data_IF_102659750737
#
_entry.id   IF_102659750737
#
_cell.length_a   1.000
_cell.length_b   1.000
_cell.length_c   1.000
_cell.angle_alpha   90.00
_cell.angle_beta   90.00
_cell.angle_gamma   90.00
#
_symmetry.space_group_name_H-M   'P 1'
#
loop_
_entity.id
_entity.type
_entity.pdbx_description
1 polymer ?
#
# COMPACT_ATOMS: atom_id res chain seq x y z
N UNK A 1 -6.25 -22.66 -9.93
CA UNK A 1 -5.68 -21.98 -8.86
C UNK A 1 -5.32 -20.70 -10.08
N UNK A 2 -5.62 -19.10 -9.66
CA UNK A 2 -5.11 -17.98 -9.88
C UNK A 2 -4.11 -18.02 -9.35
N UNK A 3 -3.20 -17.20 -10.41
CA UNK A 3 -1.91 -17.13 -9.90
C UNK A 3 -1.53 -16.14 -8.85
N UNK A 4 -0.97 -15.94 -7.78
CA UNK A 4 -0.76 -15.19 -7.20
C UNK A 4 0.58 -13.94 -7.63
N UNK A 5 0.67 -12.49 -7.55
CA UNK A 5 1.68 -11.36 -7.23
C UNK A 5 2.77 -12.22 -7.22
N UNK A 6 4.39 -12.01 -7.42
CA UNK A 6 4.80 -12.44 -7.75
C UNK A 6 5.47 -12.18 -6.41
N UNK A 7 6.89 -12.88 -5.20
CA UNK A 7 7.01 -12.43 -4.04
C UNK A 7 5.53 -12.16 -3.36
N UNK A 8 4.43 -11.97 -3.46
CA UNK A 8 3.11 -12.16 -2.31
C UNK A 8 3.79 -12.74 -1.62
N UNK A 9 3.57 -13.62 -1.25
CA UNK A 9 3.81 -14.97 -0.01
C UNK A 9 4.99 -14.71 0.33
N UNK A 10 6.25 -14.29 -0.17
CA UNK A 10 7.63 -14.68 0.52
C UNK A 10 7.63 -12.75 1.46
N UNK A 11 6.90 -12.20 1.04
CA UNK A 11 7.41 -10.51 1.71
C UNK A 11 6.33 -10.74 2.74
N UNK A 12 5.20 -11.21 2.41
CA UNK A 12 3.99 -11.66 3.78
C UNK A 12 4.46 -12.76 4.69
N UNK A 13 5.30 -13.85 4.51
CA UNK A 13 6.22 -14.20 5.36
C UNK A 13 6.99 -13.56 6.33
N UNK A 14 8.09 -12.68 5.44
CA UNK A 14 9.39 -11.65 5.53
C UNK A 14 8.70 -10.82 6.88
N UNK A 15 7.31 -10.29 6.31
CA UNK A 15 6.53 -8.92 7.19
C UNK A 15 6.16 -10.27 8.79
N UNK A 16 5.35 -11.23 9.08
CA UNK A 16 4.61 -12.06 9.68
C UNK A 16 6.33 -12.41 10.60
N UNK A 17 7.43 -12.64 9.83
CA UNK A 17 8.25 -12.97 11.08
C UNK A 17 9.07 -11.94 11.51
N UNK A 18 8.96 -10.41 10.92
CA UNK A 18 9.51 -9.03 11.41
C UNK A 18 8.49 -9.12 12.99
N UNK A 19 7.16 -9.07 13.28
CA UNK A 19 6.30 -8.93 13.54
C UNK A 19 6.66 -10.08 14.63
N UNK A 20 6.96 -11.47 14.63
CA UNK A 20 6.96 -12.22 15.39
C UNK A 20 8.20 -11.98 16.68
N UNK A 21 9.32 -11.63 15.28
CA UNK A 21 10.43 -11.17 16.22
C UNK A 21 10.70 -9.81 16.94
N UNK A 22 9.79 -8.98 16.92
CA UNK A 22 9.32 -7.62 17.48
C UNK A 22 10.52 -6.61 16.78
N UNK A 23 10.98 -6.68 15.06
CA UNK A 23 12.02 -5.97 14.53
C UNK A 23 11.17 -4.67 14.39
N UNK A 24 12.24 -3.59 14.36
CA UNK A 24 11.59 -2.57 13.90
C UNK A 24 11.18 -2.63 12.82
N UNK A 25 9.88 -2.26 11.92
CA UNK A 25 9.14 -1.69 10.97
C UNK A 25 9.02 -0.07 10.96
N UNK A 26 9.41 0.14 9.40
CA UNK A 26 9.42 1.22 9.30
C UNK A 26 8.66 1.44 7.41
N UNK A 27 7.50 2.31 7.89
CA UNK A 27 6.79 2.37 6.44
C UNK A 27 7.11 3.63 5.60
N UNK A 28 6.98 3.61 4.56
CA UNK A 28 7.65 4.98 3.83
C UNK A 28 6.75 4.48 2.41
N UNK A 29 5.74 5.73 2.71
CA UNK A 29 4.63 5.91 1.17
C UNK A 29 4.51 6.85 0.74
N UNK A 30 4.07 6.85 -0.58
CA UNK A 30 3.80 8.39 -1.22
C UNK A 30 3.37 9.12 -0.57
N UNK A 31 2.88 10.34 -0.87
CA UNK A 31 2.06 11.47 -0.37
C UNK A 31 0.73 11.34 -0.72
N UNK A 32 0.27 10.67 -1.97
CA UNK A 32 -0.77 11.18 -2.34
C UNK A 32 -1.80 10.16 -1.66
N UNK A 33 -3.04 9.56 -2.17
CA UNK A 33 -4.44 9.03 -1.38
C UNK A 33 -4.03 7.58 -1.36
N UNK A 34 -3.64 6.67 -3.07
CA UNK A 34 -2.79 5.76 -3.35
C UNK A 34 -1.83 5.14 -2.08
N UNK A 35 -1.46 6.46 -2.13
CA UNK A 35 0.46 5.55 -1.08
C UNK A 35 -0.37 5.56 0.08
N UNK A 36 -0.89 6.76 0.83
CA UNK A 36 -0.95 7.23 1.89
C UNK A 36 -2.00 5.85 2.30
N UNK A 37 -3.00 5.25 1.99
CA UNK A 37 -3.97 4.34 1.84
C UNK A 37 -3.04 2.80 1.84
N UNK A 38 -2.23 2.72 0.95
CA UNK A 38 -1.63 1.54 1.47
C UNK A 38 -1.01 1.77 2.66
N UNK A 39 -0.10 2.71 3.07
CA UNK A 39 0.48 2.66 4.64
C UNK A 39 -0.39 2.04 5.75
N UNK A 40 -1.63 3.18 5.64
CA UNK A 40 -2.85 2.68 6.72
C UNK A 40 -3.34 1.25 6.68
N UNK A 41 -3.09 0.42 5.70
CA UNK A 41 -3.50 -0.94 5.69
C UNK A 41 -2.86 -2.09 6.23
N UNK A 42 -1.45 -1.51 5.74
CA UNK A 42 -0.55 -2.31 5.80
C UNK A 42 0.13 -2.16 7.37
N UNK A 43 -0.29 -0.52 8.25
CA UNK A 43 -0.30 -0.38 9.45
C UNK A 43 -1.31 -1.00 10.14
N UNK A 44 -2.09 -1.41 9.90
CA UNK A 44 -3.48 -2.08 10.42
C UNK A 44 -3.34 -3.39 10.60
N UNK A 45 -2.90 -3.80 9.44
CA UNK A 45 -2.49 -5.11 8.94
C UNK A 45 -1.74 -5.50 10.12
N UNK A 46 -0.59 -4.84 10.21
CA UNK A 46 0.93 -5.37 11.02
C UNK A 46 0.05 -5.15 12.51
N UNK A 47 -0.70 -4.27 13.20
CA UNK A 47 -1.21 -3.97 14.41
C UNK A 47 -2.00 -5.28 14.43
N UNK A 48 -3.08 -5.82 14.07
CA UNK A 48 -3.56 -6.95 13.74
C UNK A 48 -3.21 -8.36 14.16
N UNK A 49 -1.25 -8.35 13.40
CA UNK A 49 -0.88 -9.33 14.20
C UNK A 49 -0.01 -9.05 14.99
N UNK A 50 0.08 -8.35 15.77
CA UNK A 50 0.35 -7.45 17.12
C UNK A 50 2.04 -7.17 16.96
N UNK A 51 1.99 -6.48 16.30
CA UNK A 51 3.21 -6.07 15.56
C UNK A 51 3.11 -4.24 16.13
N UNK A 52 4.32 -3.74 15.60
CA UNK A 52 4.24 -1.95 15.93
C UNK A 52 5.16 -1.18 14.66
N UNK A 53 4.73 -0.65 14.29
CA UNK A 53 5.31 0.21 13.56
C UNK A 53 5.80 1.35 13.97
N UNK A 54 7.50 1.82 14.01
CA UNK A 54 8.74 2.22 14.68
C UNK A 54 8.63 3.67 14.21
N UNK A 55 8.39 3.88 12.72
CA UNK A 55 8.28 5.16 12.19
C UNK A 55 7.11 4.78 10.88
N UNK A 56 6.86 6.02 10.48
CA UNK A 56 5.78 6.38 8.90
C UNK A 56 6.24 8.03 8.62
N UNK A 57 7.02 7.55 7.30
CA UNK A 57 7.91 8.65 6.39
C UNK A 57 6.65 8.89 4.62
N UNK A 58 6.81 9.72 4.35
CA UNK A 58 5.87 10.44 2.86
C UNK A 58 6.53 11.32 3.07
N UNK A 59 7.18 11.73 1.70
CA UNK A 59 7.99 12.51 0.75
C UNK A 59 7.68 14.18 0.86
N UNK A 60 7.85 15.29 0.73
CA UNK A 60 7.25 16.20 0.72
C UNK A 60 7.80 16.43 -0.94
N UNK A 61 6.97 16.04 -1.48
CA UNK A 61 6.33 16.40 -2.98
C UNK A 61 7.13 17.19 -4.03
N UNK A 62 6.66 18.50 -3.01
CA UNK A 62 7.39 19.52 -3.45
C UNK A 62 8.87 20.03 -3.37
N UNK A 63 9.34 19.43 -2.69
CA UNK A 63 10.61 19.92 -1.99
C UNK A 63 12.01 18.66 -2.50
N UNK A 64 11.24 17.30 -2.26
CA UNK A 64 11.96 16.55 -2.31
C UNK A 64 11.66 15.30 -3.58
N UNK A 65 10.94 15.65 -3.51
CA UNK A 65 10.23 14.93 -4.89
C UNK A 65 9.64 13.68 -4.89
N UNK A 66 9.42 12.90 -5.60
CA UNK A 66 8.89 11.64 -5.87
C UNK A 66 10.01 10.20 -5.41
N UNK A 67 9.24 9.20 -4.73
CA UNK A 67 10.59 8.41 -4.72
C UNK A 67 11.13 8.17 -3.06
N UNK A 68 12.04 7.56 -2.59
CA UNK A 68 12.81 7.36 -1.80
C UNK A 68 14.21 8.59 -2.07
N UNK A 69 14.57 9.11 -0.91
CA UNK A 69 15.27 10.08 -1.33
C UNK A 69 16.32 10.32 0.28
N UNK A 70 17.49 10.87 -0.02
CA UNK A 70 18.51 10.85 0.89
C UNK A 70 18.43 11.36 2.03
N UNK A 71 17.79 12.18 1.98
CA UNK A 71 17.03 13.36 3.56
C UNK A 71 16.72 12.42 3.74
N UNK A 72 14.96 11.57 3.36
CA UNK A 72 14.70 10.68 4.43
C UNK A 72 15.56 9.50 4.71
N UNK A 73 16.47 8.68 4.07
CA UNK A 73 17.56 7.82 4.56
C UNK A 73 17.91 8.48 5.56
N UNK A 74 19.00 9.84 5.57
CA UNK A 74 19.71 10.60 6.42
C UNK A 74 18.52 10.76 7.94
N UNK A 75 17.69 11.27 7.80
CA UNK A 75 16.40 11.10 9.03
C UNK A 75 16.24 10.05 9.48
N UNK A 76 16.25 8.74 8.83
CA UNK A 76 15.99 7.03 9.25
C UNK A 76 16.96 6.66 10.29
N UNK A 77 18.09 7.05 9.61
CA UNK A 77 19.97 5.96 9.70
C UNK A 77 19.65 5.60 10.93
N UNK A 78 19.48 6.28 11.81
CA UNK A 78 19.69 5.80 13.15
C UNK A 78 18.66 4.70 14.14
N UNK A 79 17.30 4.75 12.92
CA UNK A 79 16.42 3.65 13.51
C UNK A 79 17.16 2.03 12.77
N UNK A 80 18.20 1.99 12.18
CA UNK A 80 18.75 1.05 11.83
C UNK A 80 19.71 0.25 13.06
N UNK A 81 18.93 -1.53 12.79
CA UNK A 81 18.70 -1.87 11.75
C UNK A 81 17.37 -2.30 11.50
N UNK A 82 16.44 -1.86 10.45
CA UNK A 82 14.89 -2.19 10.50
C UNK A 82 14.41 -2.79 9.30
N UNK A 83 13.39 -3.24 9.25
CA UNK A 83 12.57 -3.52 7.75
C UNK A 83 11.94 -2.40 7.57
N UNK A 84 12.66 -1.95 6.63
CA UNK A 84 12.30 -0.62 5.14
C UNK A 84 11.13 -1.20 4.87
N UNK A 85 9.99 -0.76 4.65
CA UNK A 85 8.99 -1.06 3.77
C UNK A 85 8.23 0.35 2.99
N UNK A 86 8.73 0.37 1.51
CA UNK A 86 7.88 1.53 0.87
C UNK A 86 6.95 0.92 -0.04
N UNK A 87 5.94 2.16 -0.22
CA UNK A 87 4.58 1.91 -0.45
C UNK A 87 4.18 2.69 -1.90
N UNK A 88 4.02 2.32 -2.69
CA UNK A 88 3.73 3.20 -3.69
C UNK A 88 4.92 4.11 -4.12
N UNK A 89 6.39 3.76 -4.23
CA UNK A 89 7.32 3.93 -4.73
C UNK A 89 8.08 2.69 -4.15
N UNK A 90 9.68 3.53 -4.98
CA UNK A 90 10.66 2.54 -4.43
C UNK A 90 11.11 1.70 -5.66
N UNK A 91 10.24 1.21 -6.50
CA UNK A 91 10.38 0.73 -8.01
C UNK A 91 11.49 0.84 -9.03
N UNK A 92 11.93 2.49 -9.01
CA UNK A 92 12.68 2.94 -9.67
C UNK A 92 13.94 3.52 -9.06
N UNK A 93 13.99 3.05 -7.44
CA UNK A 93 15.16 3.91 -6.99
C UNK A 93 16.00 2.84 -6.34
N UNK A 94 16.82 2.47 -7.41
CA UNK A 94 17.82 1.47 -7.70
C UNK A 94 19.09 2.00 -6.82
N UNK A 95 19.39 3.05 -6.68
CA UNK A 95 20.51 3.79 -6.02
C UNK A 95 20.06 3.66 -4.66
N UNK A 96 19.23 4.53 -3.97
CA UNK A 96 18.57 5.17 -3.10
C UNK A 96 18.42 3.66 -2.21
N UNK A 97 17.64 2.74 -2.66
CA UNK A 97 17.86 1.31 -1.96
C UNK A 97 19.11 0.70 -1.57
N UNK A 98 20.06 0.68 -2.57
CA UNK A 98 21.29 0.19 -2.15
C UNK A 98 22.07 1.39 -1.21
N UNK A 99 22.01 2.43 -1.06
CA UNK A 99 22.28 3.14 0.20
C UNK A 99 21.81 2.69 1.53
N UNK A 100 20.22 2.56 1.35
CA UNK A 100 19.30 2.13 2.26
C UNK A 100 20.12 0.94 2.81
N UNK A 101 20.32 -0.33 1.91
CA UNK A 101 20.90 -1.78 2.33
C UNK A 101 21.96 -1.40 2.82
N UNK A 102 23.11 -0.15 2.44
CA UNK A 102 24.14 0.11 3.57
C UNK A 102 24.14 0.60 4.66
N UNK A 103 22.62 1.12 5.01
CA UNK A 103 22.27 1.79 6.38
C UNK A 103 22.12 0.84 7.35
N UNK A 104 21.62 -0.25 7.00
CA UNK A 104 21.24 -1.68 7.83
C UNK A 104 20.16 -1.41 7.62
N UNK A 105 18.98 -1.25 6.18
CA UNK A 105 17.94 -1.51 6.25
C UNK A 105 17.49 -2.80 5.31
N UNK A 106 16.97 -3.66 5.79
CA UNK A 106 16.28 -4.95 4.68
C UNK A 106 15.07 -3.83 4.12
N UNK A 107 15.02 -4.05 2.82
CA UNK A 107 14.41 -3.35 1.97
C UNK A 107 13.01 -4.06 1.49
N UNK A 108 11.87 -3.92 1.35
CA UNK A 108 10.72 -4.50 1.29
C UNK A 108 9.85 -3.29 0.03
N UNK A 109 9.71 -3.58 -1.39
CA UNK A 109 8.94 -2.38 -2.20
C UNK A 109 7.46 -3.22 -2.60
N UNK A 110 6.67 -2.01 -2.05
CA UNK A 110 5.46 -2.50 -2.30
C UNK A 110 5.12 -1.22 -3.84
N UNK A 111 4.88 -1.80 -4.67
CA UNK A 111 5.06 -0.68 -6.28
C UNK A 111 3.83 -2.01 -7.82
N UNK A 112 3.54 -0.51 -7.86
CA UNK A 112 2.63 -1.06 -9.30
C UNK A 112 3.81 0.15 -10.55
N UNK A 113 4.30 0.86 -10.56
CA UNK A 113 4.71 1.84 -11.39
C UNK A 113 5.87 1.39 -12.32
N UNK A 114 5.50 1.55 -13.57
CA UNK A 114 6.88 1.39 -14.62
C UNK A 114 7.78 1.89 -14.40
N UNK A 115 8.72 1.07 -14.99
CA UNK A 115 10.17 1.07 -14.91
C UNK A 115 11.38 1.19 -16.22
N UNK A 116 11.86 2.24 -16.26
CA UNK A 116 12.56 2.43 -17.19
C UNK A 116 14.09 2.33 -17.01
N UNK A 117 14.65 2.34 -16.16
CA UNK A 117 16.05 2.32 -15.47
C UNK A 117 16.04 1.26 -15.03
N UNK A 118 15.71 -0.04 -15.09
CA UNK A 118 15.77 -1.18 -14.30
C UNK A 118 15.12 -0.96 -12.86
N UNK A 119 15.21 -2.22 -11.97
CA UNK A 119 14.55 -2.45 -10.56
C UNK A 119 15.83 -2.44 -9.40
N UNK A 120 15.47 -1.98 -8.60
CA UNK A 120 16.47 -2.39 -7.36
C UNK A 120 16.70 -3.64 -6.92
N UNK A 121 18.40 -4.39 -6.74
CA UNK A 121 18.62 -5.35 -6.39
C UNK A 121 18.04 -6.23 -4.98
N UNK A 122 16.74 -6.42 -4.82
CA UNK A 122 16.17 -6.87 -3.86
C UNK A 122 15.59 -7.98 -4.09
N UNK A 123 15.30 -9.45 -3.24
CA UNK A 123 14.28 -10.17 -3.70
C UNK A 123 13.04 -10.28 -2.93
N UNK A 124 12.30 -8.73 -2.74
CA UNK A 124 11.24 -8.89 -1.59
C UNK A 124 10.65 -7.24 -2.55
N UNK A 125 10.11 -7.98 -3.56
CA UNK A 125 9.80 -6.81 -4.28
C UNK A 125 8.64 -7.80 -5.04
N UNK A 126 6.95 -6.33 -4.56
CA UNK A 126 5.99 -7.19 -5.24
C UNK A 126 5.50 -5.86 -5.69
N UNK A 127 5.25 -6.23 -6.93
CA UNK A 127 4.81 -5.58 -8.64
C UNK A 127 3.84 -6.51 -9.37
N UNK A 128 2.44 -6.36 -9.52
CA UNK A 128 2.02 -7.08 -10.89
C UNK A 128 3.39 -7.18 -11.89
N UNK A 129 3.85 -5.72 -12.42
CA UNK A 129 4.27 -5.14 -13.85
C UNK A 129 6.12 -5.97 -13.81
N UNK A 130 6.45 -6.63 -12.57
CA UNK A 130 7.88 -7.34 -12.75
C UNK A 130 7.80 -8.57 -13.86
N UNK A 131 9.25 -8.10 -14.45
CA UNK A 131 9.51 -9.17 -15.44
C UNK A 131 9.35 -10.77 -14.51
N UNK A 132 8.80 -11.79 -15.51
CA UNK A 132 8.38 -13.25 -15.25
C UNK A 132 6.95 -13.44 -14.03
N UNK A 133 6.48 -12.12 -13.65
CA UNK A 133 5.30 -12.11 -12.88
C UNK A 133 3.88 -12.90 -14.02
N UNK A 134 3.25 -13.51 -13.34
CA UNK A 134 2.26 -14.70 -14.15
C UNK A 134 1.11 -14.36 -13.43
N UNK A 135 0.57 -13.42 -12.73
CA UNK A 135 -0.33 -12.73 -12.30
C UNK A 135 -1.40 -12.14 -13.55
N UNK A 136 -2.59 -12.69 -13.42
CA UNK A 136 -3.09 -12.45 -14.67
C UNK A 136 -4.28 -10.82 -14.74
N UNK A 137 -3.90 -10.01 -14.33
CA UNK A 137 -3.97 -8.85 -13.55
C UNK A 137 -2.82 -7.57 -13.61
N UNK A 138 -2.56 -7.06 -14.56
CA UNK A 138 -1.42 -6.30 -14.26
C UNK A 138 -1.94 -4.25 -14.01
N UNK A 139 -2.87 -4.31 -13.70
CA UNK A 139 -3.61 -2.75 -13.88
C UNK A 139 -3.63 -2.15 -12.21
N UNK A 140 -3.42 -3.35 -11.36
CA UNK A 140 -3.48 -2.38 -9.94
C UNK A 140 -3.17 -1.56 -9.19
N UNK A 141 -4.16 -0.42 -8.80
CA UNK A 141 -3.40 0.70 -7.88
C UNK A 141 -2.26 -0.21 -6.67
N UNK A 142 -1.70 0.62 -6.28
CA UNK A 142 -0.76 0.04 -5.45
C UNK A 142 -1.49 -0.69 -4.06
N UNK A 143 -2.71 0.56 -3.93
CA UNK A 143 -3.48 0.09 -2.67
C UNK A 143 -4.36 -1.24 -2.68
N UNK A 144 -4.47 -1.36 -4.17
CA UNK A 144 -4.87 -2.91 -4.19
C UNK A 144 -4.04 -4.18 -4.14
N UNK A 145 -2.69 -3.54 -4.72
CA UNK A 145 -1.86 -4.54 -4.62
C UNK A 145 -1.54 -4.95 -2.77
N UNK A 146 -1.38 -3.90 -2.30
CA UNK A 146 -1.36 -3.64 -0.71
C UNK A 146 -2.48 -4.28 0.15
N UNK A 147 -3.70 -4.23 -0.72
CA UNK A 147 -4.65 -5.39 0.07
C UNK A 147 -4.43 -7.11 -0.05
N UNK A 148 -4.19 -7.25 -1.21
CA UNK A 148 -4.17 -8.32 -1.82
C UNK A 148 -2.68 -8.91 -0.69
N UNK A 149 -1.48 -8.13 -0.21
CA UNK A 149 -0.87 -8.75 0.70
C UNK A 149 -1.45 -9.10 2.13
N UNK A 150 -2.31 -8.06 2.25
CA UNK A 150 -3.03 -8.03 3.39
C UNK A 150 -4.24 -9.31 3.74
N UNK A 151 -4.73 -10.04 2.74
CA UNK A 151 -5.52 -10.74 2.50
C UNK A 151 -4.57 -12.02 2.84
N UNK A 152 -3.10 -11.79 1.90
CA UNK A 152 -2.00 -13.18 2.45
C UNK A 152 -1.32 -12.90 3.74
N UNK A 153 -1.44 -12.21 4.05
CA UNK A 153 -0.72 -11.98 6.04
C UNK A 153 -1.84 -12.40 6.55
N UNK A 154 -2.91 -12.15 6.36
CA UNK A 154 -3.50 -12.33 7.68
C UNK A 154 -4.54 -13.67 7.10
N UNK A 155 -4.71 -14.12 6.26
CA UNK A 155 -5.05 -15.15 5.89
C UNK A 155 -6.53 -15.56 6.42
N UNK A 156 -7.23 -16.66 7.35
CA UNK A 156 -7.77 -16.84 8.00
C UNK A 156 -8.19 -16.34 9.37
N UNK A 157 -7.20 -15.42 9.55
CA UNK A 157 -7.33 -14.25 10.70
C UNK A 157 -7.92 -13.08 10.11
N UNK A 158 -8.71 -12.77 9.22
CA UNK A 158 -8.59 -11.31 8.66
C UNK A 158 -10.20 -11.37 9.18
N UNK A 159 -10.85 -10.92 9.74
CA UNK A 159 -12.22 -10.79 10.12
C UNK A 159 -13.05 -10.11 9.22
N UNK A 160 -14.12 -10.47 8.90
CA UNK A 160 -15.31 -9.62 7.59
C UNK A 160 -15.22 -8.11 7.99
N UNK A 161 -14.98 -7.90 8.63
CA UNK A 161 -15.06 -6.34 9.16
C UNK A 161 -13.92 -5.59 9.19
N UNK A 162 -13.01 -6.24 9.56
CA UNK A 162 -11.34 -5.76 8.97
C UNK A 162 -11.50 -5.75 7.63
N UNK A 163 -11.57 -6.55 6.90
CA UNK A 163 -11.87 -7.29 5.17
C UNK A 163 -12.33 -5.27 4.76
N UNK A 164 -13.71 -5.93 5.21
CA UNK A 164 -14.55 -4.74 4.67
C UNK A 164 -13.43 -3.04 4.51
N UNK A 165 -13.39 -2.78 5.85
CA UNK A 165 -12.74 -1.59 6.45
C UNK A 165 -11.64 -1.01 5.78
N UNK A 166 -10.67 -2.36 5.31
CA UNK A 166 -9.08 -1.93 4.55
C UNK A 166 -9.53 -1.66 3.41
N UNK A 167 -11.14 -2.55 2.66
CA UNK A 167 -11.12 -2.69 1.25
C UNK A 167 -12.02 -1.38 1.03
N UNK A 168 -12.50 -0.51 1.66
CA UNK A 168 -13.02 1.16 1.70
C UNK A 168 -11.87 1.99 1.51
N UNK A 169 -10.63 1.92 1.92
CA UNK A 169 -9.78 2.18 1.67
C UNK A 169 -8.75 2.29 0.36
N UNK A 170 -9.11 0.83 0.21
CA UNK A 170 -8.22 0.05 -1.39
C UNK A 170 -9.52 0.91 -2.58
N UNK A 171 -10.50 0.49 -2.32
CA UNK A 171 -11.54 1.53 -3.51
C UNK A 171 -11.13 3.14 -3.20
N UNK A 172 -11.06 4.06 -2.37
CA UNK A 172 -10.59 4.98 -2.52
C UNK A 172 -9.27 5.59 -2.90
N UNK A 173 -8.47 4.73 -2.64
CA UNK A 173 -6.86 4.96 -3.36
C UNK A 173 -6.70 4.08 -4.87
N UNK A 174 -7.98 3.56 -5.01
CA UNK A 174 -7.25 2.88 -6.93
C UNK A 174 -8.52 3.98 -7.70
N UNK A 175 -9.35 4.36 -6.90
CA UNK A 175 -10.56 5.50 -7.89
C UNK A 175 -9.50 6.82 -7.93
N UNK A 176 -8.91 7.26 -6.91
CA UNK A 176 -7.45 8.77 -6.91
C UNK A 176 -6.59 8.23 -7.78
N UNK A 177 -5.43 6.83 -7.91
CA UNK A 177 -4.96 6.60 -8.94
C UNK A 177 -4.99 7.00 -10.48
N UNK A 178 -6.33 6.94 -10.86
CA UNK A 178 -6.92 6.63 -12.13
C UNK A 178 -6.53 5.51 -12.67
N UNK A 179 -6.27 4.75 -12.33
CA UNK A 179 -5.83 2.91 -13.03
C UNK A 179 -7.03 2.93 -13.72
N UNK A 180 -7.03 1.75 -14.80
CA UNK A 180 -8.51 1.45 -15.41
C UNK A 180 -9.34 0.81 -14.23
N UNK A 181 -10.31 1.19 -14.36
CA UNK A 181 -11.64 0.30 -13.74
C UNK A 181 -12.10 -0.91 -14.39
N UNK A 182 -11.00 -1.84 -14.61
CA UNK A 182 -11.65 -3.00 -14.98
C UNK A 182 -11.41 -4.38 -14.31
N UNK A 183 -11.68 -5.25 -14.29
CA UNK A 183 -11.56 -6.58 -13.82
C UNK A 183 -11.30 -6.00 -12.31
N UNK A 184 -10.36 -6.39 -11.75
CA UNK A 184 -10.17 -6.65 -10.03
C UNK A 184 -10.18 -4.49 -9.42
N UNK A 185 -9.85 -4.13 -10.25
CA UNK A 185 -9.90 -2.78 -9.85
C UNK A 185 -11.44 -2.40 -9.71
N UNK A 186 -12.12 -2.96 -10.59
CA UNK A 186 -13.87 -2.41 -10.23
C UNK A 186 -14.57 -3.67 -9.66
N UNK A 187 -13.88 -4.50 -9.37
CA UNK A 187 -14.25 -5.54 -7.38
C UNK A 187 -14.38 -5.05 -6.53
N UNK A 188 -13.19 -4.36 -6.76
CA UNK A 188 -12.31 -3.38 -5.36
C UNK A 188 -13.04 -2.04 -5.59
N UNK A 189 -13.63 -1.59 -6.20
CA UNK A 189 -14.06 -0.47 -5.85
C UNK A 189 -15.47 -0.68 -5.58
N UNK A 190 -16.04 -1.74 -6.68
CA UNK A 190 -17.70 -1.82 -6.23
C UNK A 190 -18.03 -2.63 -4.89
N UNK A 191 -17.04 -3.56 -4.43
CA UNK A 191 -17.11 -3.90 -2.97
C UNK A 191 -16.95 -2.68 -1.97
N UNK A 192 -15.64 -1.99 -2.31
CA UNK A 192 -15.17 -0.80 -1.44
C UNK A 192 -15.99 0.05 -0.98
N UNK A 193 -16.90 0.76 -2.27
CA UNK A 193 -17.87 1.55 -2.09
C UNK A 193 -19.65 1.07 -1.32
N UNK A 194 -19.95 -0.50 -1.48
CA UNK A 194 -20.45 -0.89 -0.90
C UNK A 194 -20.44 -0.67 0.90
N UNK A 195 -19.15 -1.15 1.14
CA UNK A 195 -18.87 -1.29 2.34
C UNK A 195 -18.63 0.22 2.91
N UNK A 196 -18.00 1.19 2.17
CA UNK A 196 -18.43 2.22 2.48
C UNK A 196 -19.40 3.36 2.81
N UNK A 197 -20.68 3.09 2.92
CA UNK A 197 -21.52 2.78 3.28
C UNK A 197 -22.14 3.31 4.73
N UNK A 198 -21.45 2.15 5.12
CA UNK A 198 -21.78 1.74 6.86
C UNK A 198 -20.78 1.66 7.23
N UNK A 199 -19.20 2.93 6.89
CA UNK A 199 -18.06 2.67 7.43
C UNK A 199 -18.03 2.90 8.61
N UNK A 200 -17.18 2.21 9.62
CA UNK A 200 -16.85 2.65 10.99
C UNK A 200 -15.55 3.60 11.33
N UNK A 201 -14.74 4.14 9.69
CA UNK A 201 -14.20 5.19 9.74
C UNK A 201 -13.92 6.93 10.30
N UNK A 202 -14.29 7.28 11.48
CA UNK A 202 -14.49 8.70 12.04
C UNK A 202 -13.88 9.55 10.77
N UNK A 203 -13.04 9.43 10.36
CA UNK A 203 -12.61 10.49 9.29
C UNK A 203 -13.10 10.44 7.69
N UNK A 204 -13.82 9.20 7.30
CA UNK A 204 -14.70 8.59 6.39
C UNK A 204 -16.11 9.24 6.54
N UNK A 205 -16.85 9.06 7.66
CA UNK A 205 -17.83 9.16 7.66
C UNK A 205 -17.74 11.10 7.78
N UNK A 206 -16.98 11.77 8.53
CA UNK A 206 -17.02 13.17 8.48
C UNK A 206 -16.76 13.54 7.07
N UNK A 207 -16.06 12.76 6.03
CA UNK A 207 -16.16 13.22 5.01
C UNK A 207 -17.42 13.07 3.83
N UNK A 208 -17.87 11.60 4.43
CA UNK A 208 -19.28 11.43 3.76
C UNK A 208 -20.46 12.64 4.11
N UNK A 209 -20.77 13.34 5.51
CA UNK A 209 -21.28 13.94 5.77
C UNK A 209 -21.26 15.72 5.65
N UNK A 210 -20.03 16.02 5.06
CA UNK A 210 -19.57 16.97 3.88
C UNK A 210 -20.21 17.18 2.73
N UNK A 211 -20.15 15.69 2.06
CA UNK A 211 -20.53 15.47 0.57
C UNK A 211 -22.38 15.06 0.45
N UNK A 212 -22.70 15.31 1.94
CA UNK A 212 -24.60 15.26 2.21
C UNK A 212 -24.53 13.55 1.88
N UNK A 213 -24.97 12.85 2.73
CA UNK A 213 -25.80 11.65 3.18
C UNK A 213 -26.44 11.05 1.87
N UNK A 214 -27.85 11.91 1.35
CA UNK A 214 -28.42 11.87 0.14
C UNK A 214 -27.77 11.49 -1.42
N UNK A 215 -26.86 12.14 -1.51
CA UNK A 215 -26.12 11.96 -2.53
C UNK A 215 -24.79 10.70 -3.17
N UNK A 216 -24.48 10.74 -1.95
CA UNK A 216 -23.35 9.49 -2.21
C UNK A 216 -24.33 7.95 -3.29
N UNK A 217 -25.12 7.78 -3.59
CA UNK A 217 -26.05 6.31 -3.95
C UNK A 217 -26.91 6.74 -5.49
N UNK A 218 -26.69 7.51 -5.88
CA UNK A 218 -27.21 8.05 -7.32
C UNK A 218 -25.90 8.38 -8.10
N UNK A 219 -25.17 8.19 -8.88
CA UNK A 219 -24.10 8.59 -9.12
C UNK A 219 -22.79 8.89 -8.98
N UNK A 220 -22.60 8.36 -8.00
CA UNK A 220 -21.55 9.43 -6.61
C UNK A 220 -19.93 8.95 -6.68
N UNK A 221 -19.82 7.56 -7.99
CA UNK A 221 -18.01 7.46 -8.17
C UNK A 221 -18.14 8.98 -8.45
N UNK A 222 -18.82 9.69 -9.44
CA UNK A 222 -18.38 10.72 -9.87
C UNK A 222 -17.76 11.82 -9.36
N UNK A 223 -18.50 12.16 -7.97
CA UNK A 223 -18.70 13.12 -7.01
C UNK A 223 -17.51 12.51 -6.30
N UNK A 224 -17.16 11.31 -5.74
CA UNK A 224 -16.18 11.05 -4.69
C UNK A 224 -14.69 11.57 -5.66
N UNK A 225 -14.95 10.99 -7.31
CA UNK A 225 -13.84 11.26 -7.99
C UNK A 225 -13.46 12.58 -7.74
N UNK A 226 -14.33 13.68 -7.72
CA UNK A 226 -14.28 15.05 -7.59
C UNK A 226 -13.85 15.75 -6.85
N UNK A 227 -13.94 14.73 -5.49
CA UNK A 227 -13.99 15.52 -3.94
C UNK A 227 -12.43 15.08 -3.70
N UNK A 228 -11.70 13.95 -3.97
CA UNK A 228 -10.51 13.12 -4.01
C UNK A 228 -9.56 14.19 -4.88
#
# INVERSE_FOLDING_TARGET
MENKIKNLEKVAERIKKAVLNKERIILYGDSDLDGISSVVILEETIKNLGGEISAVFFPDREVDGYGVNAKALDILKDKAPALFITLDLGIGNVKEVEIAKKLGFEVIIIDHHETLNGIPDTPLIIDPKQKDDNYSFKGLANVGVTFRLCEEILSDKISENLRNSLLELAALGTISDMVPQTDENQKIIEEGLRSLKNTFRPALRAFLDILGEGYVFQGALQKIISAL
#
